data_IF_902785899245
#
_entry.id   IF_902785899245
#
_cell.length_a   1.000
_cell.length_b   1.000
_cell.length_c   1.000
_cell.angle_alpha   90.00
_cell.angle_beta   90.00
_cell.angle_gamma   90.00
#
_symmetry.space_group_name_H-M   'P 1'
#
loop_
_entity.id
_entity.type
_entity.pdbx_description
1 polymer ?
#
# COMPACT_ATOMS: atom_id res chain seq x y z
N UNK A 1 -18.90 23.59 9.87
CA UNK A 1 -18.46 23.76 11.36
C UNK A 1 -16.84 23.75 11.76
N UNK A 2 -16.27 24.34 12.28
CA UNK A 2 -15.28 24.24 12.51
C UNK A 2 -14.49 24.08 13.65
N UNK A 3 -14.04 23.11 14.45
CA UNK A 3 -13.03 23.17 15.74
C UNK A 3 -11.57 23.98 15.60
N UNK A 4 -10.79 24.25 16.61
CA UNK A 4 -9.81 24.37 16.70
C UNK A 4 -8.67 23.47 15.69
N UNK A 5 -7.78 23.66 15.55
CA UNK A 5 -6.96 22.88 14.89
C UNK A 5 -5.98 21.43 16.46
N UNK A 6 -6.10 21.78 17.12
CA UNK A 6 -5.68 21.63 18.64
C UNK A 6 -7.10 20.38 19.27
N UNK A 7 -8.30 20.67 18.68
CA UNK A 7 -9.70 19.49 18.84
C UNK A 7 -9.22 18.28 17.72
N UNK A 8 -8.96 19.33 16.77
CA UNK A 8 -9.13 18.01 15.56
C UNK A 8 -7.71 16.84 15.56
N UNK A 9 -6.24 17.51 16.27
CA UNK A 9 -5.18 16.73 16.30
C UNK A 9 -5.79 15.47 17.29
N UNK A 10 -6.05 16.08 18.42
CA UNK A 10 -7.20 14.66 19.25
C UNK A 10 -7.96 14.58 19.24
N UNK A 11 -9.10 14.63 18.10
CA UNK A 11 -10.24 13.74 17.87
C UNK A 11 -9.69 12.48 16.83
N UNK A 12 -8.01 13.04 16.24
CA UNK A 12 -7.45 11.96 14.79
C UNK A 12 -6.47 11.06 16.52
N UNK A 13 -5.62 11.39 17.23
CA UNK A 13 -5.00 10.92 18.23
C UNK A 13 -6.16 9.74 18.92
N UNK A 14 -7.31 10.30 19.46
CA UNK A 14 -8.36 9.25 20.10
C UNK A 14 -9.17 8.15 18.90
N UNK A 15 -9.28 8.44 18.13
CA UNK A 15 -9.67 7.55 17.19
C UNK A 15 -8.63 6.49 16.81
N UNK A 16 -7.77 7.00 16.21
CA UNK A 16 -6.64 5.62 16.11
C UNK A 16 -5.95 5.03 17.29
N UNK A 17 -6.13 5.52 18.65
CA UNK A 17 -6.03 4.55 19.60
C UNK A 17 -4.48 5.11 20.21
N UNK A 18 -3.96 6.44 19.98
CA UNK A 18 -3.12 6.54 20.09
C UNK A 18 -2.68 7.75 21.26
N UNK A 19 -3.93 8.19 22.40
CA UNK A 19 -3.80 8.68 23.60
C UNK A 19 -3.30 7.84 24.71
N UNK A 20 -2.83 8.21 25.46
CA UNK A 20 -2.35 7.60 26.96
C UNK A 20 -3.53 7.11 27.82
N UNK A 21 -4.00 6.59 28.41
CA UNK A 21 -5.15 6.63 29.12
C UNK A 21 -5.23 8.08 30.51
N UNK A 22 -4.55 8.81 30.33
CA UNK A 22 -4.34 10.20 31.04
C UNK A 22 -5.37 10.93 30.25
N UNK A 23 -4.80 11.13 29.01
CA UNK A 23 -5.05 11.92 28.05
C UNK A 23 -6.38 11.37 27.35
N UNK A 24 -6.40 10.40 26.86
CA UNK A 24 -7.74 9.60 26.84
C UNK A 24 -8.83 9.91 27.64
N UNK A 25 -9.13 9.66 28.80
CA UNK A 25 -9.59 9.80 29.89
C UNK A 25 -10.09 11.42 29.89
N UNK A 26 -9.75 12.23 29.93
CA UNK A 26 -9.53 13.93 29.97
C UNK A 26 -10.28 14.11 28.55
N UNK A 27 -10.01 13.43 27.11
CA UNK A 27 -10.93 13.93 26.39
C UNK A 27 -12.24 13.15 26.29
N UNK A 28 -12.51 11.95 26.99
CA UNK A 28 -13.96 11.58 27.34
C UNK A 28 -14.56 12.40 28.04
N UNK A 29 -13.99 13.25 28.62
CA UNK A 29 -14.53 14.42 29.28
C UNK A 29 -15.01 15.34 29.22
N UNK A 30 -14.09 16.04 28.00
CA UNK A 30 -14.50 16.65 26.97
C UNK A 30 -15.78 16.16 26.10
N UNK A 31 -15.81 15.05 25.59
CA UNK A 31 -17.17 14.31 24.77
C UNK A 31 -18.40 14.18 26.01
N UNK A 32 -18.24 14.13 27.05
CA UNK A 32 -19.59 14.64 28.05
C UNK A 32 -19.97 15.94 27.80
N UNK A 33 -19.04 16.76 27.83
CA UNK A 33 -19.26 18.37 27.56
C UNK A 33 -19.92 18.86 26.87
N UNK A 34 -19.31 18.50 25.64
CA UNK A 34 -19.42 18.77 24.08
C UNK A 34 -20.10 18.13 23.41
N UNK A 35 -21.36 18.17 23.69
CA UNK A 35 -22.49 17.18 22.57
C UNK A 35 -22.51 17.69 21.36
N UNK A 36 -21.54 18.61 20.37
CA UNK A 36 -21.43 18.47 19.30
C UNK A 36 -20.06 17.91 18.94
N UNK A 37 -18.90 17.99 19.80
CA UNK A 37 -17.72 17.52 19.75
C UNK A 37 -17.93 15.79 19.97
N UNK A 38 -19.18 15.36 20.45
CA UNK A 38 -19.28 13.96 20.87
C UNK A 38 -20.08 13.73 19.34
N UNK A 39 -21.20 14.15 19.03
CA UNK A 39 -21.23 13.71 17.49
C UNK A 39 -20.32 13.87 16.49
N UNK A 40 -19.72 14.80 16.17
CA UNK A 40 -18.66 15.05 15.52
C UNK A 40 -18.05 13.69 15.68
N UNK A 41 -17.37 13.16 16.44
CA UNK A 41 -16.09 11.85 16.84
C UNK A 41 -17.18 10.55 16.54
N UNK A 42 -18.64 10.69 17.18
CA UNK A 42 -18.93 9.41 16.57
C UNK A 42 -19.42 8.68 15.61
N UNK A 43 -20.06 10.20 14.62
CA UNK A 43 -19.50 10.29 13.48
C UNK A 43 -18.26 9.72 12.52
N UNK A 44 -17.62 9.96 12.54
CA UNK A 44 -15.68 9.77 12.48
C UNK A 44 -15.70 7.88 12.62
N UNK A 45 -15.74 8.13 14.20
CA UNK A 45 -15.95 6.69 14.64
C UNK A 45 -16.82 5.41 13.90
N UNK A 46 -17.80 6.03 13.50
CA UNK A 46 -19.04 5.02 12.78
C UNK A 46 -18.60 5.51 11.28
N UNK A 47 -18.03 6.02 10.12
CA UNK A 47 -17.62 5.74 9.26
C UNK A 47 -16.14 4.94 8.93
N UNK A 48 -15.19 4.69 10.33
CA UNK A 48 -13.91 4.39 10.32
C UNK A 48 -14.63 2.81 10.63
N UNK A 49 -15.79 2.18 11.30
CA UNK A 49 -16.19 0.68 11.60
C UNK A 49 -16.84 0.17 9.85
N UNK A 50 -16.99 1.32 9.34
CA UNK A 50 -17.59 1.09 7.65
C UNK A 50 -16.33 1.07 6.82
N UNK A 51 -15.12 1.40 6.87
CA UNK A 51 -14.03 1.43 6.42
C UNK A 51 -13.13 0.00 6.67
N UNK A 52 -13.05 -0.06 7.67
CA UNK A 52 -11.62 -1.11 7.92
C UNK A 52 -12.03 -2.87 7.48
N UNK A 53 -12.98 -2.60 6.76
CA UNK A 53 -13.50 -4.01 5.43
C UNK A 53 -13.63 -3.75 3.89
N UNK A 54 -12.39 -3.73 3.69
CA UNK A 54 -11.96 -4.72 2.58
C UNK A 54 -13.16 -4.33 0.88
N UNK A 55 -14.10 -3.39 1.11
CA UNK A 55 -15.09 -3.52 -0.57
C UNK A 55 -15.54 -1.91 -0.47
N UNK A 56 -14.14 -1.06 -1.44
CA UNK A 56 -14.93 0.06 -1.94
C UNK A 56 -14.39 0.24 -3.69
N UNK A 57 -15.17 -0.67 -4.53
CA UNK A 57 -15.22 -0.66 -6.07
C UNK A 57 -16.51 0.32 -6.10
N UNK A 58 -16.07 1.43 -6.55
CA UNK A 58 -17.05 2.43 -6.76
C UNK A 58 -16.70 2.45 -8.19
N UNK A 59 -18.05 1.44 -8.71
CA UNK A 59 -18.43 1.77 -10.33
C UNK A 59 -18.75 2.60 -10.63
N UNK A 60 -17.95 3.61 -11.04
CA UNK A 60 -17.90 5.32 -11.68
C UNK A 60 -19.53 5.79 -12.77
N UNK A 61 -20.36 4.45 -12.66
CA UNK A 61 -21.91 4.42 -13.54
C UNK A 61 -22.63 4.32 -12.71
N UNK A 62 -22.28 4.62 -11.25
CA UNK A 62 -24.42 4.36 -10.57
C UNK A 62 -25.37 5.21 -10.72
N UNK A 63 -26.43 4.98 -11.20
CA UNK A 63 -27.73 5.07 -11.69
C UNK A 63 -28.06 5.77 -10.89
N UNK A 64 -28.83 6.93 -10.86
CA UNK A 64 -29.75 7.64 -9.77
C UNK A 64 -31.05 6.76 -9.58
N UNK A 65 -30.94 5.32 -9.38
CA UNK A 65 -31.81 4.04 -8.67
C UNK A 65 -31.11 3.87 -7.82
N UNK A 66 -29.35 3.69 -7.80
CA UNK A 66 -28.47 2.45 -7.06
C UNK A 66 -28.32 3.57 -6.32
N UNK A 67 -28.28 5.40 -6.46
CA UNK A 67 -27.81 6.12 -4.94
C UNK A 67 -28.92 6.34 -4.62
N UNK A 68 -30.04 6.09 -4.96
CA UNK A 68 -31.67 6.36 -4.12
C UNK A 68 -31.25 5.19 -3.35
N UNK A 69 -31.30 3.87 -3.95
CA UNK A 69 -31.12 2.58 -2.80
C UNK A 69 -30.23 2.86 -1.41
N UNK A 70 -29.17 3.54 -2.63
CA UNK A 70 -28.05 3.78 -1.20
C UNK A 70 -28.54 4.99 -0.11
N UNK A 71 -29.14 6.15 -0.79
CA UNK A 71 -30.06 7.25 0.05
C UNK A 71 -30.71 6.63 1.15
N UNK A 72 -31.26 5.24 0.68
CA UNK A 72 -32.40 5.26 2.00
C UNK A 72 -32.08 4.31 2.37
N UNK A 73 -30.36 3.53 2.56
CA UNK A 73 -29.63 2.97 3.18
C UNK A 73 -28.84 3.92 4.47
N UNK A 74 -28.75 4.93 4.22
CA UNK A 74 -28.32 5.99 4.64
C UNK A 74 -29.09 7.36 4.77
N UNK A 75 -30.23 7.10 5.82
CA UNK A 75 -30.87 8.27 5.65
C UNK A 75 -31.10 9.51 5.68
N UNK A 76 -32.13 9.18 4.75
CA UNK A 76 -32.41 10.21 3.19
C UNK A 76 -32.56 11.69 4.16
N UNK A 77 -32.99 11.96 4.93
CA UNK A 77 -33.35 13.75 5.69
C UNK A 77 -31.91 13.81 5.34
N UNK A 78 -30.73 13.27 6.08
CA UNK A 78 -29.14 14.20 5.69
C UNK A 78 -28.78 14.54 4.59
N UNK A 79 -29.30 13.31 3.25
CA UNK A 79 -28.62 13.58 2.05
C UNK A 79 -29.25 14.42 1.28
N UNK A 80 -30.80 14.59 1.44
CA UNK A 80 -31.78 15.45 1.16
C UNK A 80 -31.37 16.98 1.26
N UNK A 81 -31.11 17.19 2.64
CA UNK A 81 -30.72 18.53 3.55
C UNK A 81 -28.84 18.84 2.75
N UNK A 82 -28.15 18.00 2.95
CA UNK A 82 -26.97 18.50 2.18
C UNK A 82 -27.50 18.77 0.94
N UNK A 83 -27.88 17.97 -0.03
CA UNK A 83 -28.50 18.75 -1.42
C UNK A 83 -29.28 19.87 -1.42
N UNK A 84 -29.90 20.02 -0.61
CA UNK A 84 -30.10 21.56 -0.33
C UNK A 84 -29.86 22.45 -0.04
N UNK A 85 -28.20 22.32 1.21
CA UNK A 85 -27.56 23.15 0.86
C UNK A 85 -26.64 23.31 -0.20
N UNK A 86 -26.13 22.72 -1.08
CA UNK A 86 -25.49 22.56 -1.92
C UNK A 86 -26.13 23.33 -3.00
N UNK A 87 -27.47 22.97 -3.57
CA UNK A 87 -28.14 23.70 -4.27
C UNK A 87 -28.33 25.36 -3.77
N UNK A 88 -28.51 25.53 -2.27
CA UNK A 88 -28.47 26.91 -1.67
C UNK A 88 -26.98 27.72 -1.75
N UNK A 89 -26.05 27.07 -1.78
CA UNK A 89 -24.93 27.90 -1.96
C UNK A 89 -24.26 27.81 -3.86
N UNK A 90 -25.06 27.18 -4.36
CA UNK A 90 -24.76 27.03 -5.80
C UNK A 90 -25.90 28.72 -6.53
N UNK A 91 -26.86 28.74 -5.66
CA UNK A 91 -28.13 29.92 -5.77
C UNK A 91 -27.40 30.85 -5.20
N UNK A 92 -27.03 31.10 -4.26
CA UNK A 92 -26.42 32.14 -3.70
C UNK A 92 -25.00 32.95 -4.17
N UNK A 93 -24.62 32.52 -4.61
CA UNK A 93 -23.29 32.11 -5.81
C UNK A 93 -23.17 33.15 -7.53
N UNK A 94 -25.41 33.35 -7.33
CA UNK A 94 -25.78 33.18 -8.70
C UNK A 94 -26.85 35.01 -8.20
N UNK A 95 -26.34 35.72 -7.48
CA UNK A 95 -26.75 37.17 -7.90
C UNK A 95 -26.38 38.44 -7.57
N UNK A 96 -25.39 38.12 -8.72
CA UNK A 96 -24.68 39.90 -9.28
C UNK A 96 -25.41 40.23 -10.38
N UNK A 97 -25.85 41.57 -10.26
CA UNK A 97 -26.55 42.05 -10.80
C UNK A 97 -26.02 42.38 -12.21
N UNK A 98 -26.18 42.46 -13.54
CA UNK A 98 -25.56 42.46 -15.17
C UNK A 98 -25.30 43.61 -15.18
N UNK A 99 -23.94 44.13 -15.15
CA UNK A 99 -23.56 45.28 -15.65
C UNK A 99 -22.91 44.72 -16.59
N UNK A 100 -22.95 44.95 -17.69
CA UNK A 100 -22.95 44.97 -19.31
C UNK A 100 -21.21 45.56 -18.84
N UNK A 101 -19.96 44.71 -18.72
CA UNK A 101 -18.95 45.10 -19.77
C UNK A 101 -17.59 43.69 -19.96
N UNK A 102 -17.09 43.21 -20.89
CA UNK A 102 -16.38 42.33 -21.29
C UNK A 102 -15.13 42.44 -20.24
N UNK A 103 -14.92 41.56 -19.73
CA UNK A 103 -14.01 41.02 -19.48
C UNK A 103 -13.12 39.99 -19.59
N UNK A 104 -13.05 39.49 -20.97
CA UNK A 104 -12.88 37.80 -21.61
C UNK A 104 -11.80 37.19 -20.74
N UNK A 105 -11.11 38.35 -19.55
CA UNK A 105 -9.29 37.75 -18.77
C UNK A 105 -9.76 36.74 -17.82
N UNK A 106 -10.75 37.42 -17.14
CA UNK A 106 -11.21 36.72 -16.05
C UNK A 106 -11.71 35.08 -15.81
N UNK A 107 -12.24 34.54 -16.91
CA UNK A 107 -12.78 33.24 -17.10
C UNK A 107 -11.74 32.63 -17.57
N UNK A 108 -10.84 33.18 -18.82
CA UNK A 108 -9.42 32.03 -18.95
C UNK A 108 -8.61 31.89 -17.32
N UNK A 109 -8.63 33.10 -16.49
CA UNK A 109 -7.41 33.01 -15.09
C UNK A 109 -8.33 31.66 -14.12
N UNK A 110 -9.48 31.60 -14.30
CA UNK A 110 -10.07 30.64 -13.27
C UNK A 110 -10.19 29.54 -13.65
N UNK A 111 -10.58 28.86 -15.35
CA UNK A 111 -10.36 28.08 -16.10
C UNK A 111 -8.58 27.62 -15.94
N UNK A 112 -7.74 28.15 -16.11
CA UNK A 112 -6.56 27.75 -15.92
C UNK A 112 -6.35 26.77 -14.75
N UNK A 113 -6.53 27.78 -13.58
CA UNK A 113 -6.31 27.44 -12.50
C UNK A 113 -7.09 26.24 -12.01
N UNK A 114 -8.08 25.98 -12.46
CA UNK A 114 -9.19 24.51 -12.16
C UNK A 114 -8.34 23.46 -12.87
N UNK A 115 -7.86 23.99 -13.88
CA UNK A 115 -6.87 23.00 -14.87
C UNK A 115 -5.38 22.68 -14.57
N UNK A 116 -4.99 23.61 -13.88
CA UNK A 116 -3.87 23.40 -12.99
C UNK A 116 -3.71 22.50 -12.11
N UNK A 117 -4.92 22.75 -11.18
CA UNK A 117 -5.44 21.98 -9.93
C UNK A 117 -5.42 20.80 -10.45
N UNK A 118 -6.24 20.49 -11.48
CA UNK A 118 -7.15 19.21 -11.92
C UNK A 118 -5.69 18.23 -12.56
N UNK A 119 -4.36 18.98 -13.21
CA UNK A 119 -3.19 18.54 -13.77
C UNK A 119 -2.37 17.76 -12.69
N UNK A 120 -2.42 18.79 -11.54
CA UNK A 120 -1.75 18.35 -9.93
C UNK A 120 -2.01 17.50 -9.48
N UNK A 121 -2.97 17.43 -9.63
CA UNK A 121 -3.82 16.15 -8.85
C UNK A 121 -3.59 14.90 -9.95
N UNK A 122 -4.22 15.14 -10.99
CA UNK A 122 -3.93 13.95 -11.86
C UNK A 122 -2.36 13.64 -11.71
N UNK A 123 -1.26 14.38 -12.13
CA UNK A 123 -0.04 13.63 -11.75
C UNK A 123 0.50 13.23 -10.23
N UNK A 124 -0.58 14.01 -9.34
CA UNK A 124 -0.01 13.34 -7.87
C UNK A 124 -0.55 11.95 -7.76
N UNK A 125 -1.83 11.59 -8.49
CA UNK A 125 -2.34 10.47 -8.82
C UNK A 125 -1.96 9.10 -9.81
N UNK A 126 -1.21 9.98 -10.54
CA UNK A 126 -0.69 9.06 -11.46
C UNK A 126 0.95 8.41 -11.79
N UNK A 127 1.06 8.68 -10.36
CA UNK A 127 2.76 8.45 -10.51
C UNK A 127 2.51 7.31 -10.38
N UNK A 128 2.91 6.44 -11.33
CA UNK A 128 2.96 5.05 -10.95
C UNK A 128 4.22 4.93 -9.82
N UNK A 129 4.58 3.50 -9.26
CA UNK A 129 5.51 3.05 -8.42
C UNK A 129 6.69 3.12 -9.00
N UNK A 130 8.00 3.65 -9.08
CA UNK A 130 8.96 3.18 -9.41
C UNK A 130 9.26 1.69 -8.75
N UNK A 131 10.25 1.49 -9.75
CA UNK A 131 10.54 -0.30 -9.78
C UNK A 131 11.62 -0.57 -8.61
N UNK A 132 12.02 0.65 -7.81
CA UNK A 132 13.06 0.65 -6.74
C UNK A 132 12.34 1.25 -5.40
N UNK A 133 11.33 2.28 -5.45
CA UNK A 133 9.87 2.29 -4.53
C UNK A 133 9.16 0.66 -4.38
N UNK A 134 8.88 0.10 -5.24
CA UNK A 134 8.49 -1.25 -5.55
C UNK A 134 8.86 -2.23 -4.34
N UNK A 135 10.22 -2.78 -5.03
CA UNK A 135 11.38 -3.64 -4.34
C UNK A 135 11.69 -3.11 -2.56
N UNK A 136 11.56 -1.68 -2.71
CA UNK A 136 11.28 -0.94 -0.82
C UNK A 136 9.90 -1.66 0.07
N UNK A 137 8.97 -1.40 -0.40
CA UNK A 137 7.65 -1.41 -0.12
C UNK A 137 7.31 -3.53 0.18
N UNK A 138 8.26 -3.95 -1.03
CA UNK A 138 7.48 -5.50 -1.61
C UNK A 138 8.84 -6.59 -0.70
N UNK A 139 9.98 -6.40 -0.58
CA UNK A 139 11.02 -7.39 -0.20
C UNK A 139 10.83 -7.37 1.42
N UNK A 140 10.59 -8.55 2.03
CA UNK A 140 10.76 -9.04 3.61
C UNK A 140 11.23 -10.59 3.33
N UNK A 141 12.50 -10.06 3.68
CA UNK A 141 13.54 -11.13 4.12
C UNK A 141 13.08 -11.98 5.26
N UNK A 142 12.25 -11.87 6.21
CA UNK A 142 11.77 -12.21 7.14
C UNK A 142 10.93 -13.41 7.40
N UNK A 143 10.34 -13.26 5.57
CA UNK A 143 9.92 -14.53 5.17
C UNK A 143 10.56 -15.98 4.78
N UNK A 144 11.83 -15.60 4.37
CA UNK A 144 12.10 -16.71 4.18
C UNK A 144 12.35 -17.97 5.49
N UNK A 145 12.82 -19.34 4.74
CA UNK A 145 12.19 -20.37 5.88
C UNK A 145 13.90 -20.35 6.97
N UNK A 146 12.76 -20.64 8.09
CA UNK A 146 13.93 -20.76 9.24
C UNK A 146 15.27 -21.80 9.38
N UNK A 147 16.35 -22.03 9.50
CA UNK A 147 17.64 -23.02 9.64
C UNK A 147 17.41 -23.88 11.10
N UNK A 148 16.84 -23.28 11.66
CA UNK A 148 16.68 -23.35 13.28
C UNK A 148 15.61 -24.61 13.44
N UNK A 149 16.35 -25.81 13.97
CA UNK A 149 15.26 -26.59 14.17
C UNK A 149 15.85 -27.25 15.65
N UNK A 150 14.30 -27.45 16.25
CA UNK A 150 14.54 -27.98 18.01
C UNK A 150 15.70 -29.01 18.14
N UNK A 151 17.15 -28.45 18.87
CA UNK A 151 18.20 -29.29 19.48
C UNK A 151 18.63 -29.30 18.55
N UNK A 152 19.02 -28.62 17.02
CA UNK A 152 20.72 -28.63 16.59
C UNK A 152 21.29 -27.04 16.91
N UNK A 153 22.13 -26.70 17.92
CA UNK A 153 22.94 -25.82 17.78
C UNK A 153 23.95 -25.44 17.16
N UNK A 154 24.63 -26.61 16.21
CA UNK A 154 26.38 -26.38 15.25
C UNK A 154 25.92 -26.87 14.10
N UNK A 155 24.88 -26.08 13.33
CA UNK A 155 25.03 -25.92 12.20
C UNK A 155 25.08 -24.48 11.38
N UNK A 156 26.27 -24.91 10.44
CA UNK A 156 26.74 -23.57 9.76
C UNK A 156 25.82 -22.80 8.70
N UNK A 157 24.27 -23.75 8.44
CA UNK A 157 23.47 -22.82 8.21
C UNK A 157 22.60 -21.60 8.89
N UNK A 158 22.86 -22.43 10.29
CA UNK A 158 21.70 -21.81 11.26
C UNK A 158 23.13 -20.13 11.61
N UNK A 159 24.07 -20.35 11.45
CA UNK A 159 25.46 -19.24 11.79
C UNK A 159 25.10 -18.65 10.20
N UNK A 160 24.96 -19.04 9.00
CA UNK A 160 24.76 -18.47 7.92
C UNK A 160 23.32 -17.29 7.94
N UNK A 161 22.73 -18.32 8.46
CA UNK A 161 21.25 -17.08 9.17
C UNK A 161 21.44 -15.90 9.65
N UNK A 162 22.35 -16.00 10.89
CA UNK A 162 22.37 -15.38 12.02
C UNK A 162 23.10 -14.23 11.43
N UNK A 163 23.86 -14.46 10.52
CA UNK A 163 24.53 -13.66 9.87
C UNK A 163 24.15 -12.53 8.90
N UNK A 164 23.06 -13.06 8.05
CA UNK A 164 22.16 -13.23 7.00
C UNK A 164 21.15 -12.13 7.67
N UNK A 165 20.56 -11.96 8.87
CA UNK A 165 19.71 -11.16 9.57
C UNK A 165 20.42 -9.82 10.27
N UNK A 166 21.61 -10.26 10.19
CA UNK A 166 22.77 -9.00 10.48
C UNK A 166 23.18 -8.01 9.45
N UNK A 167 22.42 -8.72 8.42
CA UNK A 167 22.81 -7.63 7.11
C UNK A 167 24.62 -8.15 6.45
N UNK A 168 25.03 -8.92 7.31
CA UNK A 168 26.31 -9.18 6.83
C UNK A 168 26.37 -10.69 5.62
N UNK A 169 25.77 -10.17 4.53
CA UNK A 169 25.50 -10.84 3.35
C UNK A 169 26.53 -11.54 2.85
N UNK A 170 28.04 -11.34 2.98
CA UNK A 170 29.02 -11.53 2.12
C UNK A 170 29.63 -12.88 3.25
N UNK A 171 29.54 -12.57 4.26
CA UNK A 171 29.86 -13.85 4.92
C UNK A 171 29.05 -14.97 4.94
N UNK A 172 27.22 -14.88 4.97
CA UNK A 172 26.60 -15.46 4.81
C UNK A 172 26.85 -16.49 3.69
N UNK A 173 26.55 -15.51 2.38
CA UNK A 173 27.06 -16.11 1.33
C UNK A 173 28.05 -17.45 1.01
N UNK A 174 29.03 -16.87 1.92
CA UNK A 174 30.26 -17.66 2.02
C UNK A 174 30.25 -18.89 2.42
N UNK A 175 29.48 -19.07 3.66
CA UNK A 175 29.12 -20.16 4.39
C UNK A 175 27.61 -21.26 3.79
N UNK A 176 26.83 -20.06 3.20
CA UNK A 176 25.92 -20.78 2.34
C UNK A 176 26.19 -21.67 1.08
N UNK A 177 27.24 -21.15 0.47
CA UNK A 177 28.02 -21.64 -1.24
C UNK A 177 28.68 -22.80 -0.35
N UNK A 178 29.76 -22.51 0.36
CA UNK A 178 30.31 -23.69 1.22
C UNK A 178 29.28 -24.73 1.63
N UNK A 179 28.49 -24.80 2.44
CA UNK A 179 26.84 -25.81 2.58
C UNK A 179 26.38 -26.37 1.49
N UNK A 180 26.30 -25.61 0.31
CA UNK A 180 25.70 -26.11 -0.82
C UNK A 180 26.50 -27.25 -2.05
N UNK A 181 27.71 -27.21 -1.55
CA UNK A 181 28.87 -27.90 -2.64
C UNK A 181 28.62 -29.79 -1.97
N UNK A 182 28.41 -29.59 -1.15
CA UNK A 182 28.65 -31.28 -0.52
C UNK A 182 27.44 -31.72 -0.32
N UNK A 183 25.91 -30.83 -0.20
CA UNK A 183 24.80 -31.40 0.05
C UNK A 183 23.52 -31.59 -1.15
N UNK A 184 22.84 -32.64 -0.79
CA UNK A 184 21.65 -32.44 -1.73
C UNK A 184 21.23 -30.92 -2.22
N UNK A 185 20.63 -30.71 -3.32
CA UNK A 185 20.15 -29.38 -3.62
C UNK A 185 19.02 -29.05 -2.54
N UNK A 186 18.80 -28.17 -1.94
CA UNK A 186 18.07 -27.45 -0.20
C UNK A 186 17.82 -26.25 -1.01
N UNK A 187 16.29 -26.28 -1.81
CA UNK A 187 15.71 -24.91 -2.13
C UNK A 187 15.85 -23.66 -1.30
N UNK A 188 15.82 -24.10 0.25
CA UNK A 188 16.03 -23.10 0.85
C UNK A 188 17.20 -22.83 1.09
N UNK A 189 18.39 -23.06 1.22
CA UNK A 189 19.75 -22.94 1.12
C UNK A 189 20.14 -21.94 -0.33
N UNK A 190 19.16 -22.44 -1.23
CA UNK A 190 19.23 -21.28 -2.66
C UNK A 190 18.50 -20.09 -2.41
N UNK A 191 17.79 -19.86 -2.11
CA UNK A 191 16.92 -18.66 -1.23
C UNK A 191 17.86 -17.95 -1.05
N UNK A 192 17.99 -18.31 0.42
CA UNK A 192 19.41 -17.49 1.01
C UNK A 192 20.50 -16.92 -0.19
N UNK A 193 20.98 -17.94 -0.83
CA UNK A 193 21.93 -17.91 -1.67
C UNK A 193 21.75 -16.21 -2.90
N UNK A 194 20.47 -16.29 -3.16
CA UNK A 194 19.95 -15.54 -4.39
C UNK A 194 19.70 -14.67 -3.78
N UNK A 195 19.26 -14.36 -2.61
CA UNK A 195 18.90 -12.76 -1.81
C UNK A 195 20.30 -12.13 -1.47
N UNK A 196 21.49 -13.58 -0.66
CA UNK A 196 22.56 -12.79 -0.78
C UNK A 196 23.46 -11.55 -1.95
N UNK A 197 22.91 -12.80 -2.85
CA UNK A 197 23.83 -12.36 -4.42
C UNK A 197 22.67 -10.86 -4.25
N UNK A 198 21.59 -10.58 -4.31
CA UNK A 198 20.62 -9.46 -4.80
C UNK A 198 20.99 -8.26 -3.58
N UNK A 199 21.27 -8.79 -2.35
CA UNK A 199 21.36 -7.83 -0.91
C UNK A 199 23.26 -6.95 -1.48
N UNK A 200 24.30 -7.65 -2.40
CA UNK A 200 25.56 -7.10 -2.82
C UNK A 200 25.30 -6.66 -3.95
N UNK A 201 23.79 -6.26 -4.99
CA UNK A 201 23.87 -5.73 -6.12
C UNK A 201 24.48 -6.62 -6.95
N UNK A 202 24.97 -8.08 -7.00
CA UNK A 202 25.23 -9.36 -7.71
C UNK A 202 23.91 -9.75 -8.36
N UNK A 203 23.40 -8.92 -9.22
CA UNK A 203 22.47 -9.35 -9.68
C UNK A 203 22.31 -10.67 -10.79
N UNK A 204 22.97 -10.65 -11.61
CA UNK A 204 23.23 -11.67 -12.48
C UNK A 204 23.43 -13.17 -11.89
N UNK A 205 24.29 -13.09 -10.73
CA UNK A 205 23.83 -14.02 -9.84
C UNK A 205 23.05 -14.81 -9.21
N UNK A 206 21.96 -13.71 -8.45
CA UNK A 206 21.15 -13.70 -8.23
C UNK A 206 19.74 -14.32 -9.01
N UNK A 207 19.89 -14.05 -10.35
CA UNK A 207 19.04 -14.60 -11.13
C UNK A 207 19.20 -15.94 -11.77
N UNK A 208 20.31 -16.03 -11.76
CA UNK A 208 21.15 -17.66 -11.98
C UNK A 208 21.00 -18.64 -11.05
N UNK A 209 20.89 -17.79 -9.86
CA UNK A 209 20.47 -19.14 -8.46
C UNK A 209 19.04 -19.56 -8.55
N UNK A 210 18.17 -18.15 -8.55
CA UNK A 210 16.96 -18.19 -8.60
C UNK A 210 16.01 -18.91 -9.96
N UNK A 211 17.01 -18.80 -11.10
CA UNK A 211 16.61 -19.47 -12.35
C UNK A 211 16.80 -21.30 -12.33
N UNK A 212 17.92 -21.54 -11.19
CA UNK A 212 18.53 -23.09 -11.05
C UNK A 212 17.20 -23.38 -9.98
N UNK A 213 16.61 -22.78 -9.08
CA UNK A 213 15.49 -22.69 -8.20
C UNK A 213 14.25 -22.96 -8.75
N UNK A 214 13.81 -22.24 -10.16
CA UNK A 214 12.27 -22.31 -11.09
C UNK A 214 12.67 -23.69 -11.65
N UNK A 215 13.58 -23.98 -12.03
CA UNK A 215 14.16 -25.37 -12.75
C UNK A 215 14.40 -26.97 -11.83
N UNK A 216 13.92 -26.30 -10.82
CA UNK A 216 14.25 -27.63 -9.81
C UNK A 216 12.70 -28.37 -9.61
N UNK A 217 13.21 -29.68 -9.65
CA UNK A 217 11.99 -30.95 -9.07
C UNK A 217 11.24 -30.64 -7.29
N UNK A 218 12.01 -29.09 -7.00
CA UNK A 218 11.46 -29.06 -5.29
C UNK A 218 10.09 -28.41 -5.49
N UNK A 219 9.21 -28.59 -4.32
CA UNK A 219 8.15 -27.82 -3.69
C UNK A 219 8.22 -26.29 -3.97
N UNK A 220 9.08 -25.90 -3.56
CA UNK A 220 9.73 -24.05 -3.27
C UNK A 220 10.32 -24.09 -4.73
N UNK A 221 10.24 -24.29 -6.04
CA UNK A 221 10.58 -23.87 -7.36
C UNK A 221 9.91 -22.71 -8.06
N UNK A 222 8.47 -22.51 -7.41
CA UNK A 222 7.46 -21.70 -7.57
C UNK A 222 7.80 -20.34 -6.72
N UNK A 223 8.54 -20.17 -5.73
CA UNK A 223 9.24 -18.93 -5.06
C UNK A 223 10.02 -18.41 -6.03
N UNK A 224 10.83 -18.76 -6.63
CA UNK A 224 11.71 -18.00 -7.65
C UNK A 224 10.89 -17.20 -8.29
N UNK A 225 9.93 -16.70 -8.91
CA UNK A 225 9.35 -16.20 -9.72
C UNK A 225 9.30 -14.65 -8.73
N UNK A 226 8.87 -14.82 -7.74
CA UNK A 226 8.74 -13.55 -6.83
C UNK A 226 10.03 -13.18 -6.67
N UNK A 227 11.10 -14.06 -6.04
CA UNK A 227 12.27 -13.31 -5.94
C UNK A 227 12.98 -12.69 -7.37
N UNK A 228 12.59 -13.34 -8.55
CA UNK A 228 13.23 -12.48 -9.48
C UNK A 228 12.78 -11.74 -9.72
N UNK A 229 11.48 -11.00 -9.86
CA UNK A 229 10.58 -10.22 -9.96
C UNK A 229 11.24 -9.05 -8.97
N UNK A 230 11.80 -9.30 -7.72
CA UNK A 230 12.14 -8.65 -6.45
C UNK A 230 13.89 -7.80 -7.25
N UNK A 231 14.71 -9.10 -8.17
CA UNK A 231 15.65 -8.31 -8.87
C UNK A 231 15.87 -7.68 -9.50
N UNK A 232 15.03 -7.80 -10.80
CA UNK A 232 14.44 -6.59 -11.27
C UNK A 232 14.03 -5.23 -10.76
N UNK A 233 13.22 -5.33 -9.76
CA UNK A 233 12.80 -4.06 -9.04
C UNK A 233 13.83 -3.57 -8.27
N UNK A 234 14.98 -4.08 -7.96
CA UNK A 234 15.98 -3.59 -7.34
C UNK A 234 17.35 -3.05 -8.29
N UNK A 235 16.92 -3.76 -9.44
CA UNK A 235 17.96 -3.16 -10.66
C UNK A 235 17.34 -1.75 -11.53
N UNK A 236 15.91 -1.29 -10.76
CA UNK A 236 14.94 0.06 -11.39
C UNK A 236 14.83 -0.51 -12.95
N UNK A 237 14.02 -1.96 -12.74
CA UNK A 237 13.75 -3.04 -14.26
C UNK A 237 12.30 -2.98 -13.68
N UNK A 238 11.43 -2.02 -14.19
CA UNK A 238 10.46 -2.32 -14.27
C UNK A 238 9.13 -3.25 -15.33
N UNK A 239 10.05 -3.13 -16.29
CA UNK A 239 9.78 -3.83 -17.96
C UNK A 239 9.93 -5.74 -17.50
N UNK A 240 11.04 -5.77 -17.20
CA UNK A 240 11.30 -7.41 -16.51
C UNK A 240 10.53 -7.74 -15.60
N UNK A 241 10.88 -7.21 -14.48
CA UNK A 241 9.64 -7.33 -13.18
C UNK A 241 8.17 -7.38 -13.77
N UNK A 242 8.17 -6.85 -14.42
CA UNK A 242 6.47 -7.12 -14.91
C UNK A 242 6.01 -8.14 -15.69
N UNK A 243 6.97 -8.54 -16.37
CA UNK A 243 6.87 -9.70 -17.32
C UNK A 243 6.88 -11.02 -16.32
N UNK A 244 8.06 -11.09 -15.19
CA UNK A 244 8.16 -12.13 -14.38
C UNK A 244 6.93 -12.32 -13.64
N UNK A 245 6.57 -10.80 -12.80
CA UNK A 245 4.93 -11.10 -12.09
C UNK A 245 3.91 -12.08 -13.01
N UNK A 246 4.00 -11.45 -14.49
CA UNK A 246 3.11 -12.10 -15.11
C UNK A 246 2.99 -13.17 -15.79
N UNK A 247 3.97 -14.08 -15.18
CA UNK A 247 4.35 -15.20 -15.22
C UNK A 247 3.73 -16.19 -13.97
N UNK A 248 4.30 -14.96 -12.67
CA UNK A 248 3.65 -15.72 -11.54
C UNK A 248 2.17 -16.29 -11.47
N UNK A 249 1.49 -15.00 -12.07
CA UNK A 249 0.09 -14.72 -11.79
C UNK A 249 -0.76 -15.43 -12.65
N UNK A 250 0.01 -16.40 -13.20
CA UNK A 250 -0.77 -17.77 -14.30
C UNK A 250 -1.19 -18.76 -13.74
N UNK A 251 -0.57 -19.02 -12.65
CA UNK A 251 -1.31 -20.06 -11.57
C UNK A 251 -0.96 -19.49 -9.35
N UNK A 252 -2.50 -19.78 -9.33
CA UNK A 252 -2.79 -19.42 -7.87
C UNK A 252 -2.43 -20.11 -6.63
N UNK A 253 -1.73 -21.03 -7.25
CA UNK A 253 -0.67 -21.77 -6.01
C UNK A 253 0.42 -21.08 -5.88
N UNK A 254 0.96 -20.17 -6.73
CA UNK A 254 2.52 -19.99 -6.38
C UNK A 254 2.22 -19.00 -5.35
N UNK A 255 3.54 -18.67 -4.48
CA UNK A 255 3.88 -17.95 -3.79
C UNK A 255 4.13 -16.45 -4.02
N UNK A 256 3.26 -15.77 -2.94
CA UNK A 256 3.13 -14.50 -3.25
C UNK A 256 2.22 -13.74 -4.86
N UNK A 257 0.84 -14.82 -4.78
CA UNK A 257 0.28 -14.88 -6.11
C UNK A 257 -0.38 -13.23 -5.81
N UNK A 258 -1.14 -12.98 -4.26
CA UNK A 258 -2.08 -12.38 -4.54
C UNK A 258 -0.89 -10.66 -4.62
N UNK A 259 -0.21 -10.94 -3.99
CA UNK A 259 0.52 -9.64 -3.85
C UNK A 259 1.82 -9.05 -5.36
N UNK A 260 1.16 -10.27 -6.12
CA UNK A 260 1.92 -10.46 -7.22
C UNK A 260 1.22 -9.28 -8.49
N UNK A 261 -0.36 -9.20 -7.83
CA UNK A 261 -1.07 -8.97 -8.40
C UNK A 261 -1.85 -7.33 -8.45
N UNK A 262 -1.99 -7.76 -7.29
CA UNK A 262 -1.41 -6.02 -6.38
C UNK A 262 -0.31 -5.26 -6.93
N UNK A 263 1.13 -5.70 -7.02
CA UNK A 263 2.29 -5.22 -7.13
C UNK A 263 2.67 -4.76 -8.67
N UNK A 264 1.85 -5.63 -9.68
CA UNK A 264 1.45 -5.83 -11.42
C UNK A 264 0.78 -4.15 -11.49
N UNK A 265 -0.97 -3.89 -10.75
CA UNK A 265 -1.68 -3.18 -11.13
C UNK A 265 -0.55 -1.53 -10.46
N UNK A 266 0.26 -1.54 -9.37
CA UNK A 266 1.10 -0.06 -9.34
C UNK A 266 2.23 0.01 -10.21
N UNK A 267 2.67 -0.99 -10.89
CA UNK A 267 3.72 -0.74 -11.75
C UNK A 267 3.03 -0.39 -13.67
N UNK A 268 1.73 -0.62 -13.53
CA UNK A 268 1.50 0.27 -14.97
C UNK A 268 1.19 1.96 -14.96
#
# INVERSE_FOLDING_TARGET
MSFDDNTYEKIGLYIDNQMNDAERTAFEELLEKDTELAAFVNTLTSLESVYNEHTWNVKANASVTEIKALANEFRADDVVALSQKIRNIQQQKSSIPKKRNKSYFYVISSAVAIAAVMTLLYFSFMQSITASDAFEQYHNWNTLPSFVEKGTTDDNRVKAQTLFQDGNYQEALSIFMETAKDAIYDPKTQLYIGVCYLELENYREAIQTFDKLRNSNTLDNHKAYWYTALVYLKQNNAENAKKVLQTLVQDTSNYNYEKAIELLKKLE
#
